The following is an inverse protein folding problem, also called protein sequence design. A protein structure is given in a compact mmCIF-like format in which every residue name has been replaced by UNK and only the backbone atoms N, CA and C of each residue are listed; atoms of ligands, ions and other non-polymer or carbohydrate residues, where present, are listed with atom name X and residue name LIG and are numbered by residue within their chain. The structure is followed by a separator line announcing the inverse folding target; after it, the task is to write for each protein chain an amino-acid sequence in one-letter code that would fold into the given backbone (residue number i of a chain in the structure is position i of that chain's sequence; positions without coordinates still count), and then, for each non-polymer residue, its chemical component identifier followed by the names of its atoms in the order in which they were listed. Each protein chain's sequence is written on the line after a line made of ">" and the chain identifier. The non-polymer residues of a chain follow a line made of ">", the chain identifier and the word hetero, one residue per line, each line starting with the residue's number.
data_IF_893583940924
#
_entry.id   IF_893583940924
#
_cell.length_a   1.000
_cell.length_b   1.000
_cell.length_c   1.000
_cell.angle_alpha   90.00
_cell.angle_beta   90.00
_cell.angle_gamma   90.00
#
_symmetry.space_group_name_H-M   'P 1'
#
loop_
_entity.id
_entity.type
_entity.pdbx_description
1 polymer ?
#
# COMPACT_ATOMS: atom_id res chain seq x y z
N UNK A 1 -17.91 0.68 6.21
CA UNK A 1 -16.68 -0.06 6.14
C UNK A 1 -15.64 0.93 6.32
N UNK A 2 -14.81 0.84 7.53
CA UNK A 2 -13.35 1.75 7.84
C UNK A 2 -12.49 1.14 7.21
N UNK A 3 -11.86 1.90 6.44
CA UNK A 3 -10.75 1.57 5.41
C UNK A 3 -9.70 2.35 5.90
N UNK A 4 -8.01 2.15 6.04
CA UNK A 4 -7.57 2.64 6.76
C UNK A 4 -6.32 3.05 5.16
N UNK A 5 -5.75 3.91 4.46
CA UNK A 5 -4.68 3.68 3.55
C UNK A 5 -3.35 4.37 4.50
N UNK A 6 -2.52 4.04 4.23
CA UNK A 6 -0.82 4.55 4.08
C UNK A 6 -0.55 4.84 2.94
N UNK A 7 -0.26 6.43 2.59
CA UNK A 7 -0.77 6.79 1.48
C UNK A 7 0.79 7.54 1.47
N UNK A 8 0.90 7.40 0.11
CA UNK A 8 2.47 8.38 -0.87
C UNK A 8 1.60 9.36 -1.68
N UNK A 9 0.86 10.28 -1.50
CA UNK A 9 0.33 11.36 -2.52
C UNK A 9 2.01 11.34 -3.80
N UNK A 10 2.87 11.34 -3.91
CA UNK A 10 3.51 10.95 -5.01
C UNK A 10 3.92 10.31 -6.02
N UNK A 11 3.11 9.21 -5.36
CA UNK A 11 3.12 7.71 -5.62
C UNK A 11 2.17 7.19 -6.73
N UNK A 12 2.38 7.20 -8.21
CA UNK A 12 0.66 6.97 -8.76
C UNK A 12 0.08 5.46 -8.53
N UNK A 13 0.78 4.29 -7.58
CA UNK A 13 -0.16 3.55 -7.35
C UNK A 13 -0.66 4.10 -6.43
N UNK A 14 0.01 4.63 -5.28
CA UNK A 14 -1.21 4.70 -3.86
C UNK A 14 -2.40 5.89 -4.45
N UNK A 15 -2.01 7.11 -5.40
CA UNK A 15 -3.16 7.76 -5.82
C UNK A 15 -4.11 6.67 -6.53
N UNK A 16 -3.94 5.63 -7.39
CA UNK A 16 -4.96 4.84 -8.13
C UNK A 16 -5.38 4.06 -7.03
N UNK A 17 -4.69 3.42 -6.18
CA UNK A 17 -5.61 3.12 -4.85
C UNK A 17 -6.12 3.59 -4.37
N UNK A 18 -6.11 5.17 -4.06
CA UNK A 18 -7.24 5.91 -3.12
C UNK A 18 -8.49 5.84 -3.73
N UNK A 19 -8.25 6.06 -5.21
CA UNK A 19 -9.20 6.69 -6.46
C UNK A 19 -10.58 4.98 -6.19
N UNK A 20 -9.75 4.18 -6.26
CA UNK A 20 -10.38 2.92 -6.33
C UNK A 20 -11.28 2.95 -4.97
N UNK A 21 -10.97 3.14 -3.86
CA UNK A 21 -11.07 3.36 -2.43
C UNK A 21 -12.73 3.77 -2.46
N UNK A 22 -12.46 5.27 -3.32
CA UNK A 22 -13.45 6.08 -2.84
C UNK A 22 -14.73 5.99 -3.91
N UNK A 23 -14.26 5.13 -5.10
CA UNK A 23 -15.08 4.60 -6.20
C UNK A 23 -16.00 3.33 -5.71
N UNK A 24 -15.51 2.87 -4.59
CA UNK A 24 -16.25 1.99 -4.20
C UNK A 24 -17.40 2.32 -2.89
N UNK A 25 -17.26 3.70 -2.88
CA UNK A 25 -18.14 4.98 -2.12
C UNK A 25 -17.95 4.60 -0.98
N UNK A 26 -16.46 4.56 -0.51
CA UNK A 26 -15.73 4.76 0.80
C UNK A 26 -14.98 5.30 0.83
N UNK A 27 -14.76 6.31 2.31
CA UNK A 27 -14.16 7.63 2.32
C UNK A 27 -13.21 7.17 3.21
N UNK A 28 -11.80 6.88 2.91
CA UNK A 28 -10.64 6.14 4.00
C UNK A 28 -10.39 7.21 5.56
N UNK A 29 -9.59 6.43 6.09
CA UNK A 29 -8.60 7.47 6.65
C UNK A 29 -7.20 7.37 5.85
N UNK A 30 -6.77 8.47 5.32
CA UNK A 30 -5.71 8.89 4.89
C UNK A 30 -4.51 9.35 5.93
N UNK A 31 -3.60 8.69 5.91
CA UNK A 31 -2.46 8.30 6.74
C UNK A 31 -1.46 8.75 6.43
N UNK A 32 -0.55 10.07 6.10
CA UNK A 32 0.98 10.02 5.14
C UNK A 32 1.89 9.65 6.15
N UNK A 33 2.40 8.63 5.55
CA UNK A 33 2.90 7.50 6.36
C UNK A 33 4.82 8.20 6.62
N UNK A 34 4.81 9.46 5.35
CA UNK A 34 6.08 9.84 5.92
C UNK A 34 6.16 11.09 6.74
N UNK A 35 4.86 11.40 6.80
CA UNK A 35 5.09 12.51 7.79
C UNK A 35 4.53 11.69 9.28
N UNK A 36 3.50 10.59 9.17
CA UNK A 36 3.30 9.87 10.48
C UNK A 36 3.36 8.45 10.40
N UNK A 37 4.80 8.05 10.37
CA UNK A 37 4.78 6.70 10.29
C UNK A 37 4.16 5.64 11.16
N UNK A 38 3.97 4.63 11.10
CA UNK A 38 3.27 3.75 12.09
C UNK A 38 3.97 3.32 12.96
N UNK A 39 3.95 3.12 14.05
CA UNK A 39 5.20 2.56 15.03
C UNK A 39 5.31 1.09 14.71
N UNK A 40 6.93 0.89 15.06
CA UNK A 40 7.42 -0.31 14.85
C UNK A 40 6.24 -2.04 15.53
N UNK A 41 5.76 -1.33 16.74
CA UNK A 41 4.60 -2.75 16.85
C UNK A 41 3.33 -2.36 15.99
N UNK A 42 2.63 -1.85 15.86
CA UNK A 42 1.68 -1.41 14.69
C UNK A 42 2.32 -1.81 13.53
N UNK A 43 3.87 -1.56 12.89
CA UNK A 43 3.84 -1.88 11.62
C UNK A 43 4.32 -3.39 11.69
N UNK A 44 4.92 -3.99 12.69
CA UNK A 44 5.47 -5.43 12.79
C UNK A 44 3.75 -6.04 12.90
N UNK A 45 2.96 -6.06 13.53
CA UNK A 45 1.47 -6.39 13.37
C UNK A 45 0.60 -6.56 11.86
N UNK A 46 0.60 -5.03 11.34
CA UNK A 46 0.30 -5.08 10.35
C UNK A 46 0.93 -5.62 9.03
N UNK A 47 2.13 -5.80 9.12
CA UNK A 47 2.86 -6.91 8.21
C UNK A 47 2.35 -8.41 8.34
N UNK A 48 2.14 -8.91 9.79
CA UNK A 48 2.01 -10.38 9.97
C UNK A 48 0.37 -10.73 9.25
N UNK A 49 -0.57 -9.79 9.61
CA UNK A 49 -1.59 -9.40 8.98
C UNK A 49 -1.57 -9.32 7.85
N UNK A 50 -0.68 -9.18 6.98
CA UNK A 50 -0.09 -9.28 5.61
C UNK A 50 0.01 -10.45 5.01
N UNK A 51 0.64 -11.04 5.74
CA UNK A 51 1.51 -12.00 5.35
C UNK A 51 3.10 -11.46 5.02
N UNK A 52 3.58 -10.64 5.19
CA UNK A 52 4.47 -10.08 4.50
C UNK A 52 5.98 -10.16 5.62
N UNK A 53 7.23 -10.11 5.22
CA UNK A 53 8.06 -9.79 6.13
C UNK A 53 8.36 -8.66 6.31
N UNK A 54 9.58 -7.86 6.98
CA UNK A 54 10.07 -6.93 7.26
C UNK A 54 10.69 -6.83 5.72
N UNK A 55 11.40 -7.27 5.38
CA UNK A 55 12.25 -7.28 3.96
C UNK A 55 11.30 -6.77 2.72
N UNK A 56 10.38 -7.53 3.10
CA UNK A 56 9.15 -7.60 2.08
C UNK A 56 8.90 -6.11 1.70
N UNK A 57 8.31 -5.83 2.72
CA UNK A 57 7.74 -4.41 2.73
C UNK A 57 8.85 -3.02 2.23
N UNK A 58 10.33 -3.21 2.69
CA UNK A 58 11.34 -2.74 1.62
C UNK A 58 10.95 -2.48 0.46
N UNK A 59 11.27 -0.83 0.11
CA UNK A 59 11.40 -0.48 -1.23
C UNK A 59 12.59 0.38 -1.11
N UNK A 60 13.10 0.03 -2.52
CA UNK A 60 14.55 0.26 -2.86
C UNK A 60 14.25 1.49 -3.91
N UNK A 61 13.79 1.41 -4.80
CA UNK A 61 13.67 2.56 -5.45
C UNK A 61 13.17 4.10 -5.14
N UNK A 62 14.22 4.84 -5.38
CA UNK A 62 13.78 6.36 -4.89
C UNK A 62 14.17 6.04 -3.21
N UNK A 63 14.95 5.32 -2.76
CA UNK A 63 14.79 5.31 -1.02
C UNK A 63 16.52 5.04 -0.86
N UNK A 64 17.00 5.83 0.54
CA UNK A 64 18.44 5.44 0.79
C UNK A 64 18.86 3.91 1.04
N UNK A 65 18.35 3.02 0.26
CA UNK A 65 18.06 1.22 0.80
C UNK A 65 19.61 1.19 0.33
N UNK A 66 20.54 1.55 -0.78
CA UNK A 66 21.01 1.10 -0.97
C UNK A 66 22.40 1.65 -0.51
N UNK A 67 22.38 2.86 -0.11
CA UNK A 67 23.28 3.91 0.59
C UNK A 67 23.48 3.24 2.25
N UNK A 68 22.50 2.57 2.95
CA UNK A 68 22.58 2.50 4.11
C UNK A 68 22.55 0.74 4.07
N UNK A 69 22.71 0.12 2.98
CA UNK A 69 23.48 -1.10 2.80
C UNK A 69 22.10 -2.44 3.36
N UNK A 70 20.91 -1.88 3.06
CA UNK A 70 20.09 -2.77 3.43
C UNK A 70 19.86 -4.30 2.63
N UNK A 71 20.70 -4.31 1.71
CA UNK A 71 20.58 -5.31 0.64
C UNK A 71 21.79 -6.51 1.61
N UNK A 72 21.86 -6.28 2.51
CA UNK A 72 22.79 -7.27 3.38
C UNK A 72 21.28 -8.55 3.70
N UNK A 73 21.41 -9.67 3.22
CA UNK A 73 20.63 -10.59 3.87
C UNK A 73 21.01 -10.86 5.27
N UNK A 74 21.90 -10.60 6.09
CA UNK A 74 22.47 -11.04 7.39
C UNK A 74 22.08 -9.91 8.26
N UNK A 75 21.02 -8.71 7.98
CA UNK A 75 20.82 -7.62 9.04
C UNK A 75 19.61 -8.79 9.50
N UNK A 76 19.27 -8.49 10.31
CA UNK A 76 17.88 -8.66 11.60
C UNK A 76 16.90 -7.83 11.16
N UNK A 77 15.75 -8.74 11.26
CA UNK A 77 14.29 -7.59 11.04
C UNK A 77 14.56 -6.28 12.43
N UNK A 78 15.26 -5.99 13.15
CA UNK A 78 15.27 -5.13 14.17
C UNK A 78 16.05 -4.35 13.53
N UNK A 79 16.93 -4.37 12.49
CA UNK A 79 18.05 -3.54 11.85
C UNK A 79 16.72 -3.11 10.80
N UNK A 80 16.61 -3.43 10.22
CA UNK A 80 15.43 -3.20 9.49
C UNK A 80 14.33 -2.16 9.56
N UNK A 81 13.52 -2.64 10.74
CA UNK A 81 12.92 -1.87 11.56
C UNK A 81 13.18 -0.47 11.60
N UNK A 82 14.65 -0.86 12.15
CA UNK A 82 15.11 0.68 13.01
C UNK A 82 15.30 1.91 11.63
N UNK A 83 15.92 1.12 10.48
CA UNK A 83 16.41 1.79 9.02
C UNK A 83 14.97 2.53 8.59
N UNK A 84 13.38 1.81 8.78
CA UNK A 84 12.31 2.42 8.29
C UNK A 84 11.51 3.44 9.55
N UNK A 85 11.78 2.90 10.46
CA UNK A 85 11.82 4.52 11.29
C UNK A 85 12.50 5.65 11.72
N UNK A 86 13.55 5.41 10.28
CA UNK A 86 14.39 6.58 10.77
C UNK A 86 14.57 7.13 9.04
N UNK A 87 14.29 6.33 8.29
CA UNK A 87 13.56 6.84 7.27
C UNK A 87 12.12 6.07 6.24
N UNK A 88 11.33 6.76 7.07
CA UNK A 88 9.72 6.22 6.16
C UNK A 88 9.75 5.92 4.75
N UNK A 89 9.99 6.07 3.97
CA UNK A 89 10.25 6.26 2.31
C UNK A 89 10.99 5.08 2.32
N UNK A 90 11.39 4.13 3.54
CA UNK A 90 11.47 3.15 2.94
C UNK A 90 10.36 2.00 2.95
N UNK A 91 9.36 2.41 3.48
CA UNK A 91 8.10 1.83 3.31
C UNK A 91 7.60 1.11 2.25
N UNK A 92 7.41 0.46 1.61
CA UNK A 92 7.08 0.69 0.28
C UNK A 92 5.37 0.34 0.06
N UNK A 93 4.21 0.90 -0.94
CA UNK A 93 3.29 1.98 -0.55
C UNK A 93 2.51 1.52 -1.85
N UNK A 94 0.90 1.49 -1.72
CA UNK A 94 0.25 1.93 -0.25
C UNK A 94 -0.22 0.31 0.47
N UNK A 95 -0.18 0.66 1.92
CA UNK A 95 -0.62 -0.74 2.63
C UNK A 95 -2.25 -0.05 3.03
N UNK A 96 -2.98 -1.32 2.73
CA UNK A 96 -4.72 -0.69 2.98
C UNK A 96 -4.62 -1.62 4.05
N UNK A 97 -5.99 -1.34 4.72
CA UNK A 97 -6.49 -2.40 5.78
C UNK A 97 -7.86 -1.80 5.79
N UNK A 98 -8.74 -2.91 5.97
CA UNK A 98 -10.12 -3.14 5.97
C UNK A 98 -10.29 -4.12 6.81
N UNK A 99 -11.94 -4.63 6.91
CA UNK A 99 -12.15 -5.73 7.83
C UNK A 99 -11.87 -6.14 6.94
N UNK A 100 -11.45 -6.45 5.98
CA UNK A 100 -11.76 -7.92 5.28
C UNK A 100 -9.75 -8.41 4.93
N UNK A 101 -8.82 -7.71 5.51
CA UNK A 101 -7.41 -8.01 5.93
C UNK A 101 -6.64 -6.91 5.66
N UNK A 102 -5.31 -7.12 5.40
CA UNK A 102 -4.28 -6.12 4.99
C UNK A 102 -3.54 -6.54 3.86
N UNK A 103 -3.30 -5.94 3.12
CA UNK A 103 -2.84 -5.83 1.79
C UNK A 103 -1.72 -4.59 1.44
N UNK A 104 -0.31 -5.34 1.13
CA UNK A 104 0.28 -4.13 0.72
C UNK A 104 -0.39 -4.03 -1.49
N UNK A 105 -1.06 -2.97 -1.93
CA UNK A 105 -1.65 -3.17 -3.19
C UNK A 105 -0.41 -2.35 -3.94
N UNK A 106 -0.05 -3.37 -4.34
CA UNK A 106 0.72 -2.80 -5.86
C UNK A 106 0.78 -4.48 -6.62
N UNK A 107 -0.03 -4.87 -8.28
CA UNK A 107 -0.76 -3.44 -8.43
C UNK A 107 -1.56 -3.30 -7.44
N UNK A 108 -1.96 -1.72 -8.00
CA UNK A 108 -3.10 -1.06 -7.51
C UNK A 108 -4.43 -1.98 -7.09
N UNK A 109 -4.73 -2.51 -8.28
CA UNK A 109 -6.18 -3.34 -8.39
C UNK A 109 -6.14 -4.70 -7.29
N UNK A 110 -4.91 -4.93 -6.20
CA UNK A 110 -5.31 -5.96 -5.47
C UNK A 110 -6.02 -5.19 -4.19
N UNK A 111 -6.52 -3.77 -4.12
CA UNK A 111 -7.41 -3.38 -3.29
C UNK A 111 -8.94 -4.22 -3.47
N UNK A 112 -9.34 -3.82 -4.91
CA UNK A 112 -10.75 -4.61 -4.85
C UNK A 112 -11.25 -5.83 -4.01
N UNK A 113 -10.22 -6.41 -3.38
CA UNK A 113 -10.03 -7.72 -2.41
C UNK A 113 -10.50 -7.40 -1.22
N UNK A 114 -10.65 -5.89 -1.09
CA UNK A 114 -10.49 -5.20 0.66
C UNK A 114 -12.17 -4.50 0.66
N UNK A 115 -12.75 -4.30 -0.48
CA UNK A 115 -13.58 -3.11 -0.78
C UNK A 115 -14.66 -3.36 -0.72
N UNK A 116 -15.72 -2.95 -0.82
CA UNK A 116 -17.32 -3.25 -1.44
C UNK A 116 -17.03 -2.92 -2.75
N UNK A 117 -18.35 -3.68 -3.57
CA UNK A 117 -18.18 -3.36 -5.22
C UNK A 117 -17.79 -2.33 -5.43
N UNK A 118 -17.52 -1.63 -6.72
CA UNK A 118 -17.03 -0.64 -7.36
C UNK A 118 -18.53 -0.01 -7.79
N UNK A 119 -18.79 1.11 -7.92
CA UNK A 119 -19.91 1.64 -7.90
C UNK A 119 -20.08 2.15 -9.50
N UNK A 120 -18.82 2.32 -10.42
CA UNK A 120 -18.77 2.65 -11.64
C UNK A 120 -17.76 2.57 -12.34
N UNK A 121 -17.42 2.42 -13.44
CA UNK A 121 -15.96 2.26 -14.10
C UNK A 121 -14.91 2.96 -13.43
N UNK A 122 -13.67 2.65 -14.02
CA UNK A 122 -12.61 3.04 -13.36
C UNK A 122 -11.63 2.70 -13.93
N UNK A 123 -11.29 4.20 -14.40
CA UNK A 123 -9.36 3.96 -15.25
C UNK A 123 -8.60 4.51 -14.71
N UNK A 124 -7.16 4.17 -14.53
CA UNK A 124 -6.19 4.53 -13.94
C UNK A 124 -5.83 5.59 -14.17
N UNK A 125 -4.52 6.18 -13.95
CA UNK A 125 -4.20 7.52 -14.20
C UNK A 125 -3.23 7.25 -16.03
N UNK A 126 -2.90 6.16 -16.01
CA UNK A 126 -2.27 6.13 -16.86
C UNK A 126 -3.05 6.01 -18.10
N UNK A 127 -4.74 5.43 -17.89
CA UNK A 127 -5.09 5.08 -19.01
C UNK A 127 -5.86 3.71 -18.80
N UNK A 128 -5.46 2.99 -18.22
CA UNK A 128 -5.92 1.60 -17.84
C UNK A 128 -7.00 1.14 -17.62
N UNK A 129 -7.99 0.64 -18.28
CA UNK A 129 -9.46 0.64 -17.64
C UNK A 129 -9.41 -0.89 -16.99
N UNK A 130 -9.65 -0.51 -15.64
CA UNK A 130 -9.84 -1.73 -14.50
C UNK A 130 -11.38 -1.91 -14.47
N UNK A 131 -12.24 -0.88 -14.08
CA UNK A 131 -13.23 -1.77 -13.90
C UNK A 131 -14.39 -0.72 -14.87
N UNK A 132 -15.21 -2.13 -15.51
CA UNK A 132 -16.12 -1.62 -16.46
C UNK A 132 -17.93 -0.60 -16.08
N UNK A 133 -18.08 -0.32 -17.20
CA UNK A 133 -19.56 0.99 -16.70
C UNK A 133 -20.34 -0.16 -15.86
N UNK A 134 -20.42 -1.19 -15.39
CA UNK A 134 -20.76 -2.31 -14.77
C UNK A 134 -19.98 -2.63 -13.51
N UNK A 135 -19.57 -1.80 -13.34
CA UNK A 135 -18.61 -2.02 -11.68
C UNK A 135 -17.91 -3.26 -11.78
N UNK A 136 -17.96 -3.84 -12.82
CA UNK A 136 -17.12 -5.19 -12.77
C UNK A 136 -15.86 -5.40 -13.57
N UNK A 137 -14.87 -5.89 -12.94
CA UNK A 137 -13.11 -6.05 -13.11
C UNK A 137 -13.26 -6.14 -14.79
N UNK A 138 -12.42 -5.63 -15.36
CA UNK A 138 -12.15 -5.94 -16.91
C UNK A 138 -11.37 -6.96 -16.86
N UNK A 139 -10.99 -8.07 -17.88
CA UNK A 139 -10.44 -8.92 -17.99
C UNK A 139 -9.29 -8.55 -18.79
N UNK A 140 -8.07 -9.00 -18.14
CA UNK A 140 -6.77 -9.11 -18.57
C UNK A 140 -6.93 -9.57 -19.60
N UNK A 141 -6.37 -9.45 -20.92
CA UNK A 141 -5.53 -10.74 -21.90
C UNK A 141 -4.65 -11.02 -21.76
#
# INVERSE_FOLDING_TARGET
>A
MDVIIYHNPACETSRNTLAMIRNAGVEPHIIDYLKCPPTRLLLTQLLARAGLTVRQILREKGTPFHDLGLGDLSLSDDALLDAIGAHPILMNRPLVISPKGVWLCRPSEKVLDLLPPQRGQFIKEDGERVIDDAGRRVATA
#
